data_IF_266290465766
#
_entry.id   IF_266290465766
#
_cell.length_a   1.000
_cell.length_b   1.000
_cell.length_c   1.000
_cell.angle_alpha   90.00
_cell.angle_beta   90.00
_cell.angle_gamma   90.00
#
_symmetry.space_group_name_H-M   'P 1'
#
loop_
_entity.id
_entity.type
_entity.pdbx_description
1 polymer ?
#
# COMPACT_ATOMS: atom_id res chain seq x y z
N UNK A 1 -20.35 -6.41 11.05
CA UNK A 1 -19.55 -6.15 9.56
C UNK A 1 -19.50 -7.08 8.83
N UNK A 2 -19.89 -7.44 7.50
CA UNK A 2 -19.59 -8.22 6.52
C UNK A 2 -18.93 -8.60 6.09
N UNK A 3 -17.94 -9.56 6.20
CA UNK A 3 -16.76 -10.01 6.48
C UNK A 3 -16.50 -10.14 4.86
N UNK A 4 -16.30 -9.10 4.14
CA UNK A 4 -15.78 -9.32 2.77
C UNK A 4 -14.64 -10.03 3.06
N UNK A 5 -13.95 -11.14 2.07
CA UNK A 5 -12.33 -11.54 1.94
C UNK A 5 -11.60 -10.12 1.58
N UNK A 6 -10.34 -10.08 1.62
CA UNK A 6 -9.92 -9.28 1.46
C UNK A 6 -8.65 -9.28 -0.19
N UNK A 7 -8.57 -8.75 -0.80
CA UNK A 7 -7.42 -9.58 -2.03
C UNK A 7 -6.62 -8.28 -2.34
N UNK A 8 -5.59 -8.74 -2.43
CA UNK A 8 -3.99 -7.87 -2.87
C UNK A 8 -4.29 -7.45 -4.69
N UNK A 9 -4.25 -6.29 -4.93
CA UNK A 9 -4.85 -5.82 -6.63
C UNK A 9 -3.13 -5.30 -6.46
N UNK A 10 -2.23 -5.77 -7.64
CA UNK A 10 -1.15 -5.44 -8.07
C UNK A 10 -1.39 -4.81 -9.41
N UNK A 11 -0.88 -3.61 -9.47
CA UNK A 11 -0.56 -3.02 -10.48
C UNK A 11 0.90 -2.98 -11.40
N UNK A 12 0.76 -3.17 -12.07
CA UNK A 12 2.46 -3.66 -13.16
C UNK A 12 2.76 -2.35 -13.29
N UNK A 13 3.99 -1.82 -13.02
CA UNK A 13 4.18 -0.22 -13.21
C UNK A 13 5.44 0.24 -14.07
N UNK A 14 5.63 1.04 -14.54
CA UNK A 14 7.07 1.34 -15.29
C UNK A 14 7.34 2.78 -14.87
N UNK A 15 8.44 3.25 -14.58
CA UNK A 15 9.29 4.58 -13.76
C UNK A 15 10.62 4.20 -13.99
N UNK A 16 11.43 4.71 -13.15
CA UNK A 16 12.91 5.26 -13.06
C UNK A 16 13.28 5.18 -11.96
N UNK A 17 13.15 5.93 -10.97
CA UNK A 17 13.57 6.27 -9.72
C UNK A 17 11.97 6.99 -8.87
N UNK A 18 12.23 6.72 -7.53
CA UNK A 18 11.22 7.36 -6.08
C UNK A 18 12.25 7.88 -5.35
N UNK A 19 11.75 8.93 -4.55
CA UNK A 19 12.09 9.04 -3.26
C UNK A 19 12.21 7.69 -2.02
N UNK A 20 13.28 7.66 -1.27
CA UNK A 20 13.05 6.21 -0.36
C UNK A 20 12.09 6.45 0.23
N UNK A 21 11.36 7.79 1.11
CA UNK A 21 10.30 7.77 1.87
C UNK A 21 9.29 8.34 1.18
N UNK A 22 8.96 7.89 -0.21
CA UNK A 22 7.44 8.47 -1.05
C UNK A 22 6.35 7.61 -0.54
N UNK A 23 5.95 7.24 0.49
CA UNK A 23 4.96 6.78 1.01
C UNK A 23 3.28 7.90 1.42
N UNK A 24 4.18 8.79 2.01
CA UNK A 24 2.70 10.22 1.54
C UNK A 24 2.60 10.79 0.16
N UNK A 25 3.29 10.67 -0.37
CA UNK A 25 3.53 11.54 -2.04
C UNK A 25 3.06 10.01 -2.91
N UNK A 26 2.82 9.12 -2.56
CA UNK A 26 2.34 8.05 -3.67
C UNK A 26 0.74 7.92 -2.88
N UNK A 27 0.49 8.34 -2.02
CA UNK A 27 -1.00 8.37 -0.90
C UNK A 27 -1.58 9.66 -2.06
N UNK A 28 -0.71 11.01 -1.71
CA UNK A 28 -1.24 11.75 -2.50
C UNK A 28 -1.64 11.48 -3.89
N UNK A 29 -1.02 11.32 -4.50
CA UNK A 29 -0.73 10.92 -5.79
C UNK A 29 -1.92 10.45 -6.33
N UNK A 30 -2.37 9.17 -5.82
CA UNK A 30 -3.50 7.92 -6.00
C UNK A 30 -4.87 8.84 -5.33
N UNK A 31 -4.90 9.81 -4.63
CA UNK A 31 -5.71 10.47 -3.59
C UNK A 31 -6.54 12.27 -5.14
N UNK A 32 -5.23 12.19 -5.83
CA UNK A 32 -5.12 12.99 -6.84
C UNK A 32 -6.03 12.54 -8.28
N UNK A 33 -5.60 11.34 -8.50
CA UNK A 33 -5.90 10.21 -9.46
C UNK A 33 -7.55 9.92 -9.60
N UNK A 34 -8.16 9.71 -8.31
CA UNK A 34 -9.06 9.53 -7.77
C UNK A 34 -9.96 10.03 -6.59
N UNK A 35 -10.55 11.66 -6.77
CA UNK A 35 -10.90 11.49 -5.11
C UNK A 35 -11.59 10.65 -4.43
N UNK A 36 -12.11 9.56 -4.84
CA UNK A 36 -13.08 9.07 -3.90
C UNK A 36 -12.46 7.58 -3.35
N UNK A 37 -10.70 8.04 -3.76
CA UNK A 37 -9.61 7.15 -2.49
C UNK A 37 -8.57 8.17 -2.03
N UNK A 38 -9.63 8.77 -1.29
CA UNK A 38 -9.28 9.95 -0.66
C UNK A 38 -9.55 9.62 1.17
N UNK A 39 -9.16 9.81 1.78
CA UNK A 39 -9.31 9.76 3.51
C UNK A 39 -10.62 8.56 3.69
N UNK A 40 -10.39 7.54 2.63
CA UNK A 40 -11.19 5.82 3.46
C UNK A 40 -10.10 4.61 3.91
N UNK A 41 -11.04 4.16 4.88
CA UNK A 41 -10.46 3.83 6.20
C UNK A 41 -10.25 2.44 5.34
N UNK A 42 -10.68 1.32 4.33
CA UNK A 42 -10.25 0.18 3.70
C UNK A 42 -9.19 -0.31 2.63
N UNK A 43 -8.92 1.03 2.41
CA UNK A 43 -7.83 0.66 1.17
C UNK A 43 -6.13 0.80 1.90
N UNK A 44 -5.63 -0.21 2.29
CA UNK A 44 -4.00 -0.14 2.29
C UNK A 44 -3.04 -0.03 1.31
N UNK A 45 -1.97 0.43 1.13
CA UNK A 45 -1.20 0.51 -0.03
C UNK A 45 0.22 0.55 0.37
N UNK A 46 0.60 -0.58 -0.39
CA UNK A 46 2.01 -0.96 -0.23
C UNK A 46 3.16 -0.14 -0.43
N UNK A 47 4.29 0.14 0.03
CA UNK A 47 4.98 1.05 -0.68
C UNK A 47 5.65 0.24 -1.71
N UNK A 48 6.19 0.94 -3.03
CA UNK A 48 6.83 0.27 -4.03
C UNK A 48 8.18 -0.08 -3.93
N UNK A 49 8.47 -1.55 -4.30
CA UNK A 49 10.23 -1.56 -3.43
C UNK A 49 11.18 -1.33 -4.67
N UNK A 50 12.45 -1.07 -4.58
CA UNK A 50 13.30 -0.26 -5.30
C UNK A 50 14.50 -0.79 -4.68
N UNK A 51 15.64 -0.81 -5.33
CA UNK A 51 17.08 -0.96 -5.30
C UNK A 51 17.60 0.30 -5.36
N UNK A 52 18.18 0.82 -3.48
CA UNK A 52 18.86 2.06 -3.23
C UNK A 52 19.74 2.59 -4.03
N UNK A 53 19.44 4.31 -4.98
CA UNK A 53 20.16 4.85 -5.81
C UNK A 53 20.56 5.92 -5.24
N UNK A 54 21.54 5.75 -4.80
CA UNK A 54 22.29 7.28 -3.60
C UNK A 54 21.41 7.66 -2.77
N UNK A 55 21.87 9.11 -2.26
CA UNK A 55 20.88 9.70 -0.81
C UNK A 55 19.50 10.05 -1.76
N UNK A 56 18.69 9.13 -0.47
CA UNK A 56 17.00 9.32 -0.51
C UNK A 56 16.39 8.99 -1.65
N UNK A 57 17.00 7.92 -2.38
CA UNK A 57 16.45 7.55 -3.88
C UNK A 57 16.70 5.93 -3.86
N UNK A 58 15.11 5.35 -4.56
CA UNK A 58 15.81 4.07 -4.62
C UNK A 58 15.44 3.94 -6.40
N UNK A 59 15.79 3.36 -6.93
CA UNK A 59 16.05 2.90 -8.56
C UNK A 59 14.93 1.82 -8.78
N UNK A 60 13.73 1.96 -9.71
CA UNK A 60 12.87 0.81 -9.75
C UNK A 60 13.26 -0.17 -10.25
N UNK A 61 13.24 -1.09 -10.26
CA UNK A 61 12.85 -2.63 -11.06
C UNK A 61 12.61 -2.62 -12.86
N UNK A 62 13.04 -2.63 -13.83
CA UNK A 62 12.72 -2.56 -15.07
C UNK A 62 11.85 -3.93 -15.40
N UNK A 63 11.74 -4.59 -14.28
CA UNK A 63 11.17 -5.91 -14.59
C UNK A 63 10.29 -5.77 -13.38
N UNK A 64 8.99 -6.15 -13.16
CA UNK A 64 7.82 -6.96 -12.31
C UNK A 64 7.76 -5.53 -10.97
N UNK A 65 8.43 -4.72 -11.44
CA UNK A 65 7.93 -3.12 -10.65
C UNK A 65 6.31 -3.12 -10.35
N UNK A 66 5.87 -3.40 -9.20
CA UNK A 66 4.19 -3.40 -8.98
C UNK A 66 3.88 -2.05 -7.95
N UNK A 67 2.82 -1.92 -8.22
CA UNK A 67 1.92 -1.04 -7.09
C UNK A 67 1.41 -1.74 -6.48
N UNK A 68 1.15 -2.40 -5.17
CA UNK A 68 0.20 -3.53 -4.65
C UNK A 68 -0.58 -2.39 -3.36
N UNK A 69 -2.04 -2.62 -3.75
CA UNK A 69 -3.23 -2.37 -2.76
C UNK A 69 -3.65 -3.54 -2.50
N UNK A 70 -4.24 -3.56 -1.15
CA UNK A 70 -4.87 -4.35 -0.31
C UNK A 70 -6.64 -3.79 -0.05
N UNK A 71 -7.35 -4.38 -0.21
CA UNK A 71 -8.80 -4.15 -0.40
C UNK A 71 -9.79 -5.20 0.31
N UNK A 72 -11.12 -4.72 0.31
CA UNK A 72 -12.16 -5.40 0.57
C UNK A 72 -12.55 -6.08 -0.92
N UNK A 73 -12.56 -7.22 -1.11
CA UNK A 73 -13.23 -7.75 -2.41
C UNK A 73 -14.10 -6.88 -3.51
N UNK A 74 -15.13 -6.10 -2.89
CA UNK A 74 -16.21 -5.70 -2.87
C UNK A 74 -16.06 -4.36 -3.40
N UNK A 75 -14.86 -3.26 -2.68
CA UNK A 75 -14.50 -2.72 -3.60
C UNK A 75 -13.38 -2.39 -4.92
N UNK A 76 -13.27 -3.84 -5.18
CA UNK A 76 -12.16 -3.82 -6.63
C UNK A 76 -12.50 -3.03 -7.72
N UNK A 77 -13.76 -3.06 -8.22
CA UNK A 77 -14.04 -1.65 -8.93
C UNK A 77 -13.45 -0.37 -9.01
N UNK A 78 -13.98 0.31 -7.30
CA UNK A 78 -13.34 1.33 -6.59
C UNK A 78 -11.66 1.80 -7.22
N UNK A 79 -11.27 0.89 -7.24
CA UNK A 79 -9.25 1.25 -7.73
C UNK A 79 -9.22 0.56 -9.28
N UNK A 80 -9.52 0.37 -9.94
CA UNK A 80 -9.92 0.25 -11.38
C UNK A 80 -9.22 1.46 -12.30
N UNK A 81 -9.95 2.34 -11.90
CA UNK A 81 -9.88 4.08 -12.03
C UNK A 81 -8.24 3.74 -12.48
N UNK A 82 -7.70 3.66 -11.51
CA UNK A 82 -5.92 3.46 -11.57
C UNK A 82 -5.74 3.16 -12.56
N UNK A 83 -6.18 1.82 -13.39
CA UNK A 83 -5.22 1.15 -14.51
C UNK A 83 -5.00 2.38 -15.42
N UNK A 84 -3.95 2.11 -16.13
CA UNK A 84 -3.50 3.19 -17.15
C UNK A 84 -3.07 4.66 -16.56
N UNK A 85 -2.97 4.48 -15.48
CA UNK A 85 -2.95 6.23 -15.19
C UNK A 85 -1.63 6.39 -15.33
N UNK A 86 -1.06 7.48 -14.84
CA UNK A 86 -0.09 8.27 -14.94
C UNK A 86 0.08 8.65 -13.51
N UNK A 87 0.88 8.90 -12.77
CA UNK A 87 1.30 8.95 -11.17
C UNK A 87 2.48 10.07 -11.32
N UNK A 88 2.60 11.42 -10.52
CA UNK A 88 3.70 12.49 -10.23
C UNK A 88 3.83 12.24 -8.69
N UNK A 89 4.66 11.81 -8.28
CA UNK A 89 5.60 11.19 -7.09
C UNK A 89 6.58 11.97 -6.41
N UNK A 90 6.46 12.63 -6.60
CA UNK A 90 7.48 14.09 -6.31
C UNK A 90 8.26 14.61 -6.65
N UNK A 91 7.51 14.90 -8.49
CA UNK A 91 8.36 14.60 -9.22
C UNK A 91 8.91 13.91 -10.42
N UNK A 92 8.30 12.94 -9.92
CA UNK A 92 8.82 11.18 -10.28
C UNK A 92 7.72 10.73 -10.64
N UNK A 93 7.56 10.50 -12.69
CA UNK A 93 6.26 10.01 -13.11
C UNK A 93 6.76 8.49 -13.28
N UNK A 94 5.23 7.76 -12.83
CA UNK A 94 5.28 6.28 -13.13
C UNK A 94 4.01 5.94 -13.80
N UNK A 95 3.65 5.03 -14.38
CA UNK A 95 2.55 4.36 -15.04
C UNK A 95 2.16 3.72 -15.11
N UNK A 96 1.30 3.17 -14.19
CA UNK A 96 0.19 2.51 -14.14
C UNK A 96 -0.03 1.09 -15.40
N UNK A 97 0.01 -0.04 -15.28
CA UNK A 97 -0.32 -0.87 -15.83
C UNK A 97 -2.16 -1.54 -15.84
N UNK A 98 -2.05 -3.20 -16.36
CA UNK A 98 -3.28 -3.82 -16.38
C UNK A 98 -3.08 -3.87 -14.40
N UNK A 99 -4.36 -3.90 -13.52
CA UNK A 99 -4.27 -4.74 -12.63
C UNK A 99 -4.76 -6.28 -12.33
N UNK A 100 -3.79 -6.90 -11.65
CA UNK A 100 -4.28 -8.23 -10.91
C UNK A 100 -4.62 -8.35 -9.61
N UNK A 101 -5.72 -8.61 -9.77
CA UNK A 101 -6.13 -8.80 -8.46
C UNK A 101 -5.78 -10.63 -7.70
N UNK A 102 -5.38 -10.93 -6.35
CA UNK A 102 -4.87 -12.23 -5.83
C UNK A 102 -5.26 -12.12 -4.73
N UNK A 103 -6.43 -13.41 -3.63
CA UNK A 103 -6.36 -13.51 -2.70
C UNK A 103 -5.23 -13.20 -1.86
N UNK A 104 -5.90 -12.83 -0.52
CA UNK A 104 -4.57 -13.06 0.25
C UNK A 104 -3.91 -14.10 0.60
N UNK A 105 -2.39 -14.10 0.85
CA UNK A 105 -1.89 -15.89 1.33
C UNK A 105 -1.81 -15.69 2.74
N UNK A 106 -2.62 -16.52 3.15
CA UNK A 106 -2.28 -17.03 5.12
C UNK A 106 -0.56 -16.89 5.06
N UNK A 107 -0.37 -16.31 6.32
CA UNK A 107 0.84 -16.92 6.85
C UNK A 107 1.33 -16.74 8.08
N UNK A 108 1.55 -17.47 8.79
CA UNK A 108 1.67 -18.34 10.44
C UNK A 108 2.08 -17.48 10.80
N UNK A 109 3.03 -16.22 10.54
CA UNK A 109 4.20 -15.08 11.11
C UNK A 109 4.19 -13.84 10.67
N UNK A 110 3.49 -12.66 10.87
CA UNK A 110 4.17 -11.55 10.62
C UNK A 110 5.16 -10.88 11.15
N UNK A 111 5.95 -9.94 10.37
CA UNK A 111 7.46 -9.35 10.73
C UNK A 111 6.77 -7.64 10.28
N UNK A 112 6.96 -6.82 11.46
CA UNK A 112 6.94 -4.85 10.96
C UNK A 112 8.13 -4.80 11.86
N UNK A 113 8.92 -3.46 11.55
CA UNK A 113 10.17 -3.58 11.50
C UNK A 113 9.39 -1.81 13.22
N UNK A 114 8.42 -1.66 12.91
CA UNK A 114 7.68 -0.45 13.99
C UNK A 114 6.24 -1.20 13.88
N UNK A 115 5.33 -1.11 15.10
CA UNK A 115 4.36 -1.09 14.76
C UNK A 115 3.82 -0.23 16.15
N UNK A 116 2.80 0.48 16.20
CA UNK A 116 1.95 1.79 16.97
C UNK A 116 0.55 1.08 17.24
N UNK A 117 -0.21 1.82 18.68
CA UNK A 117 -1.10 1.65 18.71
C UNK A 117 -1.23 2.85 19.21
N UNK A 118 -2.68 4.07 18.66
CA UNK A 118 -2.58 4.91 18.98
C UNK A 118 -3.13 5.19 20.68
N UNK A 119 -2.65 6.08 21.22
CA UNK A 119 -3.23 5.59 22.94
C UNK A 119 -2.19 5.07 23.83
N UNK A 120 -1.64 3.89 23.01
CA UNK A 120 -0.67 2.74 24.30
C UNK A 120 0.91 2.97 24.09
N UNK A 121 1.56 3.64 24.47
CA UNK A 121 2.72 4.17 24.34
C UNK A 121 3.52 3.35 25.47
N UNK A 122 3.24 2.79 26.98
CA UNK A 122 3.68 2.25 27.92
C UNK A 122 3.61 0.56 27.23
N UNK A 123 5.07 -0.37 27.63
CA UNK A 123 4.86 -1.43 26.99
C UNK A 123 3.66 -2.31 27.74
N UNK A 124 3.63 -2.33 28.73
CA UNK A 124 2.57 -3.42 29.21
C UNK A 124 1.07 -2.79 28.65
N UNK A 125 0.50 -1.96 28.44
CA UNK A 125 -1.00 -1.67 27.74
C UNK A 125 -0.72 -1.89 26.78
N UNK A 126 0.20 -1.47 25.58
CA UNK A 126 0.46 -1.72 24.30
C UNK A 126 0.64 -3.22 23.94
N UNK A 127 1.33 -3.88 24.88
CA UNK A 127 1.28 -5.94 24.74
C UNK A 127 -0.15 -6.18 25.00
N UNK A 128 -0.61 -5.33 25.77
CA UNK A 128 -2.44 -5.83 25.92
C UNK A 128 -3.35 -5.78 24.64
N UNK A 129 -3.31 -4.26 24.45
CA UNK A 129 -4.03 -3.86 23.26
C UNK A 129 -3.64 -4.40 21.92
N UNK A 130 -2.45 -5.36 21.74
CA UNK A 130 -1.86 -5.80 20.64
C UNK A 130 -2.74 -7.15 21.01
N UNK A 131 -2.12 -7.93 21.72
CA UNK A 131 -3.18 -9.34 22.16
C UNK A 131 -4.31 -9.30 21.70
N UNK A 132 -5.31 -8.15 22.28
CA UNK A 132 -6.66 -7.92 21.86
C UNK A 132 -7.49 -7.84 20.87
N UNK A 133 -6.19 -6.99 20.02
CA UNK A 133 -6.35 -7.04 18.45
C UNK A 133 -6.39 -7.81 17.71
N UNK A 134 -5.27 -8.95 17.65
CA UNK A 134 -4.81 -10.09 17.39
C UNK A 134 -6.24 -11.01 17.68
N UNK A 135 -6.33 -11.05 18.67
CA UNK A 135 -7.55 -12.18 18.96
C UNK A 135 -9.14 -11.59 18.31
N UNK A 136 -9.13 -10.27 17.90
CA UNK A 136 -10.65 -10.05 17.38
C UNK A 136 -10.22 -10.03 15.44
N UNK A 137 -9.53 -10.22 14.83
CA UNK A 137 -9.17 -10.03 13.37
C UNK A 137 -9.71 -11.64 13.35
#
# INVERSE_FOLDING_TARGET
MSQHPYINVGFALSGKQLPADHGYLLYSAISKASAALHGIDWLGIELISGFPSGPGFITLPERDATLRIRIPADHYRDVLILAGKRLDIGGHQIRLGLPVARPLEPAPSLYARVVTIKKFTEPEPFLEAVSRQLGSL
#
